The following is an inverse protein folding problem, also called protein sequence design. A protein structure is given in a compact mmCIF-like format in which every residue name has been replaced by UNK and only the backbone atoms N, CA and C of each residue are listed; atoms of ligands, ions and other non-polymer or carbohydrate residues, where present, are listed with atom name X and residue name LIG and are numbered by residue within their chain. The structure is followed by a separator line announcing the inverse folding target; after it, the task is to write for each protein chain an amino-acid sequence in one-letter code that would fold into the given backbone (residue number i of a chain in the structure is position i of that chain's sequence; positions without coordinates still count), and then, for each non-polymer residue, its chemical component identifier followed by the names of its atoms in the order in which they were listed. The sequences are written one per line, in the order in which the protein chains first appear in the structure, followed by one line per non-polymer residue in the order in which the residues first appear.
data_IF_131403917373
#
_entry.id   IF_131403917373
#
_cell.length_a   1.000
_cell.length_b   1.000
_cell.length_c   1.000
_cell.angle_alpha   90.00
_cell.angle_beta   90.00
_cell.angle_gamma   90.00
#
_symmetry.space_group_name_H-M   'P 1'
#
loop_
_entity.id
_entity.type
_entity.pdbx_description
1 polymer ?
#
# COMPACT_ATOMS: atom_id res chain seq x y z
N UNK A 1 -56.93 -23.48 59.78
CA UNK A 1 -55.70 -22.24 60.05
C UNK A 1 -54.45 -23.33 59.10
N UNK A 2 -54.48 -22.79 57.62
CA UNK A 2 -53.49 -23.14 56.91
C UNK A 2 -53.37 -22.38 55.33
N UNK A 3 -52.47 -21.25 55.63
CA UNK A 3 -52.66 -20.52 54.12
C UNK A 3 -52.06 -21.03 53.45
N UNK A 4 -51.99 -21.40 51.96
CA UNK A 4 -50.52 -21.66 51.04
C UNK A 4 -49.83 -20.55 50.48
N UNK A 5 -48.40 -20.45 51.47
CA UNK A 5 -47.50 -19.22 51.02
C UNK A 5 -47.43 -19.57 49.39
N UNK A 6 -47.70 -18.69 48.60
CA UNK A 6 -47.53 -18.63 46.98
C UNK A 6 -45.29 -18.31 47.13
N UNK A 7 -44.65 -18.95 46.85
CA UNK A 7 -43.22 -18.63 46.79
C UNK A 7 -43.33 -18.43 45.09
N UNK A 8 -43.03 -16.52 45.21
CA UNK A 8 -42.81 -16.42 44.04
C UNK A 8 -40.96 -16.50 43.54
N UNK A 9 -41.39 -17.14 42.64
CA UNK A 9 -39.93 -17.40 41.65
C UNK A 9 -39.05 -15.87 41.13
N UNK A 10 -38.91 -15.83 41.63
CA UNK A 10 -37.69 -14.48 40.86
C UNK A 10 -36.76 -14.86 39.58
N UNK A 11 -37.96 -15.04 38.45
CA UNK A 11 -36.78 -15.04 36.76
C UNK A 11 -36.20 -14.02 36.96
N UNK A 12 -35.31 -14.42 37.24
CA UNK A 12 -33.94 -13.56 36.84
C UNK A 12 -33.64 -13.91 35.55
N UNK A 13 -33.73 -12.93 34.68
CA UNK A 13 -33.89 -12.97 32.96
C UNK A 13 -32.62 -13.29 32.86
N UNK A 14 -31.97 -14.62 32.23
CA UNK A 14 -30.77 -15.08 31.63
C UNK A 14 -30.67 -14.06 30.44
N UNK A 15 -29.35 -13.39 30.85
CA UNK A 15 -29.21 -12.71 29.24
C UNK A 15 -28.93 -13.44 28.55
N UNK A 16 -29.57 -13.78 27.27
CA UNK A 16 -29.14 -14.60 26.34
C UNK A 16 -27.81 -14.36 25.57
N UNK A 17 -26.68 -14.77 25.85
CA UNK A 17 -25.48 -15.34 25.54
C UNK A 17 -25.69 -15.16 23.50
N UNK A 18 -26.33 -15.13 22.97
CA UNK A 18 -26.41 -15.12 21.87
C UNK A 18 -26.35 -13.51 20.76
N UNK A 19 -26.21 -12.95 21.47
CA UNK A 19 -25.90 -11.36 21.92
C UNK A 19 -24.55 -11.17 22.06
N UNK A 20 -23.39 -11.65 22.51
CA UNK A 20 -22.23 -11.74 22.60
C UNK A 20 -21.59 -12.22 21.90
N UNK A 21 -22.20 -11.66 20.52
CA UNK A 21 -20.49 -11.52 19.29
C UNK A 21 -19.67 -10.54 19.50
N UNK A 22 -18.50 -10.88 19.23
CA UNK A 22 -17.70 -9.90 19.44
C UNK A 22 -17.86 -9.18 18.38
N UNK A 23 -17.52 -7.80 18.19
CA UNK A 23 -17.72 -6.95 17.07
C UNK A 23 -16.02 -7.72 15.90
N UNK A 24 -16.86 -7.35 14.67
CA UNK A 24 -16.40 -7.76 13.54
C UNK A 24 -14.78 -7.82 13.55
N UNK A 25 -14.45 -6.24 13.93
CA UNK A 25 -13.15 -5.92 13.79
C UNK A 25 -12.35 -6.50 14.96
N UNK A 26 -12.81 -6.65 16.47
CA UNK A 26 -12.53 -7.71 17.36
C UNK A 26 -11.88 -8.64 16.78
N UNK A 27 -12.79 -9.67 16.00
CA UNK A 27 -12.85 -10.82 15.72
C UNK A 27 -11.23 -10.72 14.95
N UNK A 28 -11.53 -10.17 14.17
CA UNK A 28 -10.66 -9.86 12.70
C UNK A 28 -9.15 -9.31 13.28
N UNK A 29 -8.92 -8.65 14.22
CA UNK A 29 -7.78 -8.40 15.31
C UNK A 29 -7.37 -9.36 16.38
N UNK A 30 -8.25 -10.62 16.74
CA UNK A 30 -7.33 -11.49 17.09
C UNK A 30 -7.20 -12.98 16.08
N UNK A 31 -7.83 -12.90 15.11
CA UNK A 31 -7.59 -13.82 13.86
C UNK A 31 -6.63 -13.48 13.72
N UNK A 32 -5.73 -12.08 13.29
CA UNK A 32 -4.52 -11.23 12.75
C UNK A 32 -3.83 -11.47 13.77
N UNK A 33 -3.92 -11.11 15.29
CA UNK A 33 -2.80 -11.31 16.23
C UNK A 33 -2.03 -12.39 16.15
N UNK A 34 -3.11 -13.72 15.90
CA UNK A 34 -2.42 -15.21 16.36
C UNK A 34 -1.46 -15.17 15.10
N UNK A 35 -1.50 -14.61 13.93
CA UNK A 35 -0.31 -14.80 13.15
C UNK A 35 1.20 -14.31 13.57
N UNK A 36 2.07 -14.28 13.93
CA UNK A 36 3.39 -13.60 14.39
C UNK A 36 3.50 -13.29 12.76
N UNK A 37 3.91 -13.51 12.06
CA UNK A 37 4.12 -12.93 10.69
C UNK A 37 3.67 -12.04 10.31
N UNK A 38 2.02 -11.81 10.34
CA UNK A 38 1.24 -10.85 9.75
C UNK A 38 1.59 -9.65 11.03
N UNK A 39 1.67 -10.13 12.28
CA UNK A 39 1.86 -8.99 12.99
C UNK A 39 3.55 -8.25 12.70
N UNK A 40 4.56 -8.79 12.84
CA UNK A 40 5.46 -8.98 12.29
C UNK A 40 5.70 -7.73 11.09
N UNK A 41 5.23 -8.20 9.89
CA UNK A 41 4.79 -7.19 8.94
C UNK A 41 4.10 -5.72 9.23
N UNK A 42 3.10 -6.16 10.27
CA UNK A 42 2.29 -4.83 10.50
C UNK A 42 3.66 -4.06 11.51
N UNK A 43 3.95 -4.37 12.11
CA UNK A 43 4.79 -3.93 12.70
C UNK A 43 6.25 -3.20 11.85
N UNK A 44 6.54 -3.85 11.00
CA UNK A 44 7.60 -3.22 10.17
C UNK A 44 6.78 -2.10 9.17
N UNK A 45 6.05 -2.35 8.43
CA UNK A 45 5.10 -1.54 7.55
C UNK A 45 4.80 -0.04 9.02
N UNK A 46 4.18 -0.37 9.61
CA UNK A 46 4.41 0.81 10.82
C UNK A 46 5.63 1.70 11.05
N UNK A 47 6.90 0.82 11.39
CA UNK A 47 7.65 1.70 11.35
C UNK A 47 8.29 2.26 10.02
N UNK A 48 8.61 1.96 9.07
CA UNK A 48 8.76 2.73 7.87
C UNK A 48 7.37 3.92 7.53
N UNK A 49 6.36 3.81 7.61
CA UNK A 49 5.50 5.08 7.84
C UNK A 49 6.19 5.91 8.75
N UNK A 50 6.20 5.90 9.70
CA UNK A 50 6.85 7.04 10.85
C UNK A 50 8.27 7.03 10.60
N UNK A 51 9.16 6.25 10.25
CA UNK A 51 10.48 7.05 9.86
C UNK A 51 10.49 7.60 8.41
N UNK A 52 9.20 7.65 7.07
CA UNK A 52 8.43 8.44 6.33
C UNK A 52 8.20 9.61 6.55
N UNK A 53 7.33 9.50 7.37
CA UNK A 53 6.81 10.99 8.21
C UNK A 53 7.13 11.60 9.29
N UNK A 54 7.95 10.98 9.89
CA UNK A 54 9.11 11.95 10.91
C UNK A 54 11.02 11.87 10.51
N UNK A 55 10.71 11.73 8.70
CA UNK A 55 12.16 11.40 8.25
C UNK A 55 12.74 13.17 8.31
N UNK A 56 12.36 14.36 8.45
CA UNK A 56 12.96 15.50 8.59
C UNK A 56 13.31 15.50 9.86
N UNK A 57 13.20 14.73 10.92
CA UNK A 57 13.27 14.75 13.10
C UNK A 57 14.11 13.42 13.12
N UNK A 58 13.79 12.46 12.51
CA UNK A 58 14.43 11.49 12.24
C UNK A 58 15.92 11.14 12.26
N UNK A 59 16.19 12.16 10.53
CA UNK A 59 17.40 11.83 9.59
C UNK A 59 18.45 12.75 10.53
N UNK A 60 19.54 11.68 10.57
CA UNK A 60 20.94 12.23 11.51
C UNK A 60 21.27 13.78 10.75
N UNK A 61 21.42 13.81 9.62
CA UNK A 61 22.03 14.95 8.43
C UNK A 61 21.12 15.04 7.52
N UNK A 62 21.48 15.88 6.87
CA UNK A 62 20.93 16.63 5.38
C UNK A 62 20.85 15.45 4.45
N UNK A 63 19.81 14.63 3.60
CA UNK A 63 20.39 13.78 2.92
C UNK A 63 21.29 14.88 1.06
N UNK A 64 21.74 15.84 1.20
CA UNK A 64 22.04 16.43 0.16
C UNK A 64 23.31 16.81 0.33
N UNK A 65 23.68 17.22 1.83
CA UNK A 65 25.03 17.39 2.41
C UNK A 65 25.92 16.60 2.05
N UNK A 66 27.12 16.82 1.56
CA UNK A 66 28.35 16.21 0.78
C UNK A 66 29.28 16.68 1.86
N UNK A 67 29.77 15.07 2.77
CA UNK A 67 30.96 14.96 3.22
C UNK A 67 32.11 14.87 1.89
N UNK A 68 33.13 15.75 1.75
CA UNK A 68 34.07 15.54 0.67
C UNK A 68 35.18 15.07 1.31
N UNK A 69 35.21 15.14 2.33
CA UNK A 69 36.68 14.23 3.21
C UNK A 69 36.27 12.66 3.81
N UNK A 70 34.92 12.22 3.56
CA UNK A 70 34.18 11.30 3.96
C UNK A 70 33.50 10.33 2.83
N UNK A 71 34.13 9.61 1.62
CA UNK A 71 33.80 9.02 0.47
C UNK A 71 33.92 7.83 0.24
N UNK A 72 32.73 6.95 0.02
CA UNK A 72 32.97 5.52 0.42
C UNK A 72 32.97 5.27 1.69
N UNK A 73 32.85 5.68 2.56
CA UNK A 73 32.92 5.25 4.45
C UNK A 73 32.25 4.21 4.27
N UNK A 74 32.65 2.83 4.84
CA UNK A 74 32.28 1.69 4.86
C UNK A 74 31.23 2.00 6.44
N UNK A 75 29.88 1.02 6.54
CA UNK A 75 29.36 0.91 7.97
C UNK A 75 30.03 1.28 8.98
N UNK A 76 29.19 1.82 10.55
CA UNK A 76 30.85 1.91 11.49
C UNK A 76 30.62 0.63 12.09
N UNK A 77 29.89 -0.23 11.77
CA UNK A 77 30.59 -1.89 12.50
C UNK A 77 31.63 -2.14 11.35
N UNK A 78 32.47 -1.63 10.41
CA UNK A 78 33.18 -2.23 9.54
C UNK A 78 34.54 -1.65 9.62
N UNK A 79 36.39 -2.34 9.54
CA UNK A 79 37.18 -1.55 9.85
C UNK A 79 37.21 -0.04 8.75
N UNK A 80 37.44 0.84 9.22
CA UNK A 80 37.24 1.82 8.30
C UNK A 80 36.20 2.82 8.42
N UNK A 81 35.23 2.26 9.54
CA UNK A 81 33.83 3.16 9.09
C UNK A 81 33.78 3.89 10.30
N UNK A 82 33.07 4.71 10.55
CA UNK A 82 32.73 6.25 11.15
C UNK A 82 31.04 5.70 12.10
N UNK A 83 31.20 6.20 13.11
CA UNK A 83 30.39 5.95 13.69
C UNK A 83 29.11 7.29 13.73
N UNK A 84 29.68 8.28 13.13
CA UNK A 84 28.86 9.91 12.43
C UNK A 84 28.41 9.12 11.50
N UNK A 85 28.76 7.91 10.89
CA UNK A 85 27.90 7.64 9.31
C UNK A 85 27.70 6.29 9.40
N UNK A 86 26.18 5.98 10.56
CA UNK A 86 25.73 4.84 11.09
C UNK A 86 26.08 3.42 9.74
N UNK A 87 25.46 3.98 8.56
CA UNK A 87 25.57 3.00 7.68
C UNK A 87 26.65 3.42 6.22
N UNK A 88 27.64 4.35 6.82
CA UNK A 88 28.27 4.68 5.94
C UNK A 88 27.94 5.79 4.73
N UNK A 89 29.12 6.35 3.69
CA UNK A 89 28.35 7.27 3.00
C UNK A 89 28.88 7.01 1.50
N UNK A 90 27.96 7.61 0.28
CA UNK A 90 28.32 7.23 -0.87
C UNK A 90 29.31 8.08 -2.03
N UNK A 91 29.73 7.59 -2.90
CA UNK A 91 30.56 8.31 -3.92
C UNK A 91 30.78 9.57 -3.97
N UNK A 92 29.95 10.53 -3.43
CA UNK A 92 29.77 11.79 -3.21
C UNK A 92 29.93 12.31 -1.61
N UNK A 93 29.96 11.59 -0.61
CA UNK A 93 30.36 11.75 0.21
C UNK A 93 28.81 12.26 1.40
N UNK A 94 27.57 11.82 0.61
CA UNK A 94 26.45 11.84 1.69
C UNK A 94 25.83 10.39 2.29
N UNK A 95 25.43 11.06 3.08
CA UNK A 95 25.01 9.68 4.65
C UNK A 95 24.31 8.81 3.98
N UNK A 96 23.97 7.65 3.91
CA UNK A 96 23.24 6.79 3.35
C UNK A 96 22.04 6.48 4.53
N UNK A 97 22.29 6.64 5.56
CA UNK A 97 20.91 6.41 6.63
C UNK A 97 19.78 7.82 6.56
N UNK A 98 20.77 9.19 6.68
CA UNK A 98 19.68 10.07 5.93
C UNK A 98 19.30 9.90 4.83
N UNK A 99 19.79 9.22 3.96
CA UNK A 99 19.23 9.44 2.65
C UNK A 99 17.97 8.27 2.32
N UNK A 100 17.97 6.96 2.81
CA UNK A 100 17.26 6.06 3.10
C UNK A 100 15.90 6.86 4.05
N UNK A 101 16.03 7.41 5.06
CA UNK A 101 15.44 7.64 5.86
C UNK A 101 14.42 8.71 5.13
N UNK A 102 14.98 9.81 4.22
CA UNK A 102 13.97 10.18 3.24
C UNK A 102 13.78 10.11 2.21
N UNK A 103 15.04 9.44 1.21
CA UNK A 103 13.97 8.35 0.30
C UNK A 103 12.40 7.62 0.92
N UNK A 104 12.68 6.76 2.00
CA UNK A 104 11.40 6.47 2.14
C UNK A 104 10.16 6.87 2.37
N UNK A 105 10.50 8.58 2.65
CA UNK A 105 9.01 9.56 2.77
C UNK A 105 8.43 9.73 1.10
N UNK A 106 9.78 9.82 0.19
CA UNK A 106 9.86 9.35 -1.27
C UNK A 106 8.92 8.58 -2.13
N UNK A 107 9.46 7.87 -1.78
CA UNK A 107 8.98 6.31 -1.93
C UNK A 107 7.36 5.59 -1.84
N UNK A 108 6.82 6.71 -0.67
CA UNK A 108 5.81 6.18 -0.15
C UNK A 108 4.89 7.35 -0.77
N UNK A 109 4.89 8.51 -0.84
CA UNK A 109 4.32 9.31 -1.67
C UNK A 109 4.21 8.81 -2.88
N UNK A 110 5.61 8.35 -3.90
CA UNK A 110 5.62 7.90 -5.22
C UNK A 110 3.97 6.70 -5.42
N UNK A 111 4.68 5.69 -4.21
CA UNK A 111 3.72 4.84 -4.35
C UNK A 111 2.33 5.04 -4.20
N UNK A 112 1.70 5.78 -3.11
CA UNK A 112 0.53 5.89 -2.78
C UNK A 112 -0.22 6.97 -3.75
N UNK A 113 0.57 8.00 -4.27
CA UNK A 113 -0.03 8.65 -5.64
C UNK A 113 -0.25 7.72 -6.98
N UNK A 114 0.60 7.20 -6.94
CA UNK A 114 0.44 6.53 -8.31
C UNK A 114 -0.36 5.52 -8.28
N UNK A 115 -0.58 4.71 -7.09
CA UNK A 115 -1.62 3.93 -7.18
C UNK A 115 -2.96 4.19 -7.07
N UNK A 116 -3.21 5.96 -6.55
CA UNK A 116 -4.62 6.35 -6.60
C UNK A 116 -5.04 6.86 -7.59
N UNK A 117 -3.85 7.58 -8.44
CA UNK A 117 -4.56 7.84 -9.66
C UNK A 117 -4.36 6.49 -11.03
N UNK A 118 -3.55 5.79 -10.80
CA UNK A 118 -3.71 4.58 -11.57
C UNK A 118 -5.20 4.01 -11.10
N UNK A 119 -5.66 3.53 -9.86
CA UNK A 119 -7.19 3.00 -9.71
C UNK A 119 -8.03 3.73 -10.48
N UNK A 120 -8.62 5.12 -9.85
CA UNK A 120 -9.10 5.91 -10.04
C UNK A 120 -9.89 5.43 -11.61
N UNK A 121 -9.05 5.58 -12.62
CA UNK A 121 -9.30 5.48 -14.18
C UNK A 121 -9.07 3.73 -14.52
N UNK A 122 -8.51 3.20 -13.84
CA UNK A 122 -8.65 1.77 -13.96
C UNK A 122 -9.97 1.26 -13.31
N UNK A 123 -10.21 1.33 -12.29
CA UNK A 123 -11.61 1.26 -12.08
C UNK A 123 -12.97 1.71 -13.05
N UNK A 124 -12.93 3.02 -13.94
CA UNK A 124 -13.73 3.52 -13.98
C UNK A 124 -14.26 2.92 -15.62
N UNK A 125 -12.72 2.39 -16.21
CA UNK A 125 -12.69 1.79 -17.85
C UNK A 125 -12.63 0.30 -17.62
N UNK A 126 -12.49 -0.29 -16.44
CA UNK A 126 -12.52 -1.95 -16.22
C UNK A 126 -13.96 -1.85 -16.04
N UNK A 127 -15.10 -1.09 -15.14
CA UNK A 127 -16.35 -1.03 -15.46
C UNK A 127 -16.90 -1.19 -16.64
N UNK A 128 -16.37 0.00 -17.51
CA UNK A 128 -17.15 0.31 -18.79
C UNK A 128 -16.93 -0.79 -19.79
N UNK A 129 -15.46 -1.54 -19.55
CA UNK A 129 -15.48 -2.57 -20.37
C UNK A 129 -16.13 -4.41 -19.57
N UNK A 130 -16.45 -4.12 -18.54
CA UNK A 130 -17.15 -5.42 -17.72
C UNK A 130 -19.15 -5.13 -18.34
N UNK A 131 -19.63 -3.99 -18.31
CA UNK A 131 -20.67 -4.03 -18.42
C UNK A 131 -20.90 -3.61 -20.50
N UNK A 132 -19.96 -3.52 -20.75
CA UNK A 132 -20.21 -3.51 -22.24
C UNK A 132 -19.28 -4.77 -23.34
N UNK A 133 -19.34 -5.19 -22.82
CA UNK A 133 -18.55 -6.71 -23.67
C UNK A 133 -18.53 -6.69 -24.53
N UNK A 134 -19.99 -6.26 -25.70
CA UNK A 134 -19.36 -6.15 -26.97
C UNK A 134 -19.17 -5.36 -27.89
N UNK A 135 -19.00 -3.50 -26.92
CA UNK A 135 -18.98 -2.61 -27.48
C UNK A 135 -17.53 -1.59 -26.93
N UNK A 136 -17.55 -1.47 -25.92
CA UNK A 136 -16.27 -0.36 -26.21
C UNK A 136 -15.25 -1.42 -24.94
N UNK A 137 -15.73 -2.54 -24.41
CA UNK A 137 -15.05 -3.36 -23.69
C UNK A 137 -14.02 -4.09 -24.85
N UNK A 138 -14.07 -4.48 -26.00
CA UNK A 138 -12.92 -5.09 -26.73
C UNK A 138 -12.00 -4.02 -27.31
N UNK A 139 -12.30 -2.82 -27.19
CA UNK A 139 -11.26 -1.60 -27.79
C UNK A 139 -10.49 -1.36 -26.35
N UNK A 140 -10.70 -1.44 -25.21
CA UNK A 140 -10.19 -0.77 -24.08
C UNK A 140 -9.31 -1.96 -23.79
N UNK A 141 -10.11 -3.03 -24.15
CA UNK A 141 -8.83 -4.35 -23.39
C UNK A 141 -7.62 -4.47 -24.48
N UNK A 142 -8.03 -4.16 -25.74
CA UNK A 142 -7.29 -4.13 -26.84
C UNK A 142 -5.62 -3.16 -26.27
N UNK A 143 -6.50 -2.17 -25.52
CA UNK A 143 -5.18 -1.02 -25.59
C UNK A 143 -4.56 -1.24 -24.23
N UNK A 144 -5.29 -1.62 -23.61
CA UNK A 144 -4.57 -2.82 -22.21
C UNK A 144 -3.90 -3.75 -22.85
N UNK A 145 -4.10 -4.74 -23.72
CA UNK A 145 -3.19 -5.84 -24.07
C UNK A 145 -1.77 -4.97 -24.49
N UNK A 146 -2.31 -3.99 -25.86
CA UNK A 146 -1.00 -2.83 -26.47
C UNK A 146 0.01 -2.31 -25.47
N UNK A 147 -0.77 -2.11 -24.66
CA UNK A 147 0.36 -1.35 -23.38
C UNK A 147 1.70 -3.02 -22.92
N UNK A 148 0.71 -3.67 -22.24
CA UNK A 148 1.41 -4.92 -21.41
C UNK A 148 2.33 -5.30 -23.11
N UNK A 149 2.04 -5.18 -23.52
CA UNK A 149 3.27 -6.02 -24.88
C UNK A 149 4.55 -5.49 -24.75
N UNK A 150 4.59 -4.01 -24.16
CA UNK A 150 6.08 -3.49 -23.68
C UNK A 150 6.31 -4.08 -22.45
N UNK A 151 7.49 -4.43 -21.81
CA UNK A 151 8.14 -4.81 -20.43
C UNK A 151 8.15 -2.93 -19.56
N UNK A 152 7.30 -3.36 -18.45
CA UNK A 152 6.50 -2.06 -17.78
C UNK A 152 7.38 -1.09 -17.20
N UNK A 153 9.17 -1.73 -17.00
CA UNK A 153 10.26 -0.53 -16.47
C UNK A 153 10.30 -0.16 -18.25
N UNK A 154 10.15 -0.90 -18.90
CA UNK A 154 10.71 -0.14 -20.43
C UNK A 154 9.88 1.11 -20.74
N UNK A 155 8.63 1.04 -20.49
CA UNK A 155 6.99 1.46 -20.84
C UNK A 155 7.51 2.98 -19.98
N UNK A 156 8.14 2.61 -19.08
CA UNK A 156 7.70 3.85 -17.24
C UNK A 156 8.97 4.72 -18.16
N UNK A 157 10.00 3.89 -17.93
CA UNK A 157 11.48 5.03 -18.23
C UNK A 157 10.87 5.57 -20.08
N UNK A 158 10.25 5.16 -21.30
CA UNK A 158 9.92 5.91 -22.36
C UNK A 158 8.89 7.38 -22.50
N UNK A 159 8.05 6.70 -20.67
CA UNK A 159 7.40 7.99 -20.86
C UNK A 159 7.75 9.31 -20.07
N UNK A 160 8.62 8.47 -18.90
CA UNK A 160 9.66 9.39 -18.33
C UNK A 160 10.56 10.41 -19.48
N UNK A 161 11.10 9.77 -20.26
CA UNK A 161 11.81 10.06 -21.67
C UNK A 161 11.14 11.58 -21.96
N UNK A 162 9.69 11.01 -22.41
CA UNK A 162 8.70 12.04 -22.83
C UNK A 162 8.58 13.27 -22.42
N UNK A 163 8.26 12.98 -20.91
CA UNK A 163 7.64 13.98 -20.36
C UNK A 163 8.77 14.82 -19.45
N UNK A 164 9.64 14.09 -19.26
CA UNK A 164 11.36 15.43 -18.64
C UNK A 164 11.17 14.26 -16.97
N UNK A 165 12.57 14.80 -16.86
CA UNK A 165 12.55 14.39 -15.51
C UNK A 165 11.79 15.04 -14.12
N UNK A 166 11.24 13.86 -13.26
CA UNK A 166 10.69 15.06 -12.62
C UNK A 166 9.63 13.94 -11.09
N UNK A 167 9.58 14.25 -10.07
CA UNK A 167 8.33 13.41 -9.54
C UNK A 167 6.96 13.63 -9.82
N UNK A 168 6.46 14.45 -10.58
CA UNK A 168 5.24 14.42 -10.72
C UNK A 168 5.15 13.47 -12.31
N UNK A 169 6.06 13.83 -12.97
CA UNK A 169 6.24 12.93 -13.95
C UNK A 169 6.41 11.35 -13.68
N UNK A 170 7.18 11.64 -12.79
CA UNK A 170 7.40 9.57 -12.68
C UNK A 170 6.28 8.78 -11.87
N UNK A 171 5.38 10.05 -11.67
CA UNK A 171 4.03 9.58 -10.50
C UNK A 171 3.27 9.24 -11.97
N UNK A 172 3.42 9.63 -12.67
CA UNK A 172 2.23 9.70 -14.14
C UNK A 172 2.83 8.67 -14.59
N UNK A 173 3.68 8.16 -15.03
CA UNK A 173 4.27 7.23 -15.85
C UNK A 173 4.08 6.01 -14.70
N UNK A 174 4.12 6.10 -14.17
CA UNK A 174 4.24 4.26 -13.03
C UNK A 174 2.26 4.31 -12.80
N UNK A 175 1.60 5.42 -12.96
CA UNK A 175 0.19 5.07 -12.72
C UNK A 175 -0.19 4.57 -13.87
N UNK A 176 0.00 5.34 -15.32
CA UNK A 176 0.11 5.04 -16.80
C UNK A 176 0.04 3.19 -16.68
N UNK A 177 1.22 3.04 -16.97
CA UNK A 177 2.01 1.23 -16.99
C UNK A 177 1.18 0.89 -15.80
N UNK A 178 0.11 0.93 -14.63
CA UNK A 178 -0.26 0.58 -13.83
C UNK A 178 -1.92 0.39 -14.19
N UNK A 179 -2.17 0.99 -15.10
CA UNK A 179 -3.51 1.02 -15.43
C UNK A 179 -3.87 0.02 -16.15
N UNK A 180 -3.63 -1.25 -16.88
CA UNK A 180 -4.01 -2.36 -17.53
C UNK A 180 -3.95 -3.30 -15.94
N UNK A 181 -3.71 -3.53 -15.03
CA UNK A 181 -3.84 -4.84 -14.18
C UNK A 181 -5.01 -4.33 -13.45
N UNK A 182 -5.20 -3.05 -12.72
CA UNK A 182 -6.54 -2.64 -12.67
C UNK A 182 -8.31 -2.44 -13.34
N UNK A 183 -7.87 -2.08 -14.69
CA UNK A 183 -8.88 -2.27 -15.91
C UNK A 183 -8.99 -3.55 -15.67
N UNK A 184 -8.39 -4.65 -15.92
CA UNK A 184 -8.32 -6.33 -15.92
C UNK A 184 -9.46 -6.72 -14.42
N UNK A 185 -8.58 -6.35 -12.99
CA UNK A 185 -9.10 -6.98 -12.32
C UNK A 185 -10.59 -6.21 -12.07
N UNK A 186 -10.98 -5.14 -12.72
CA UNK A 186 -12.31 -3.88 -12.25
C UNK A 186 -13.28 -4.70 -13.30
N UNK A 187 -13.06 -5.25 -13.90
CA UNK A 187 -13.11 -6.00 -15.39
C UNK A 187 -13.68 -7.39 -15.44
N UNK A 188 -12.98 -8.26 -14.35
CA UNK A 188 -13.45 -9.20 -14.00
C UNK A 188 -13.94 -9.42 -12.75
N UNK A 189 -14.10 -8.75 -12.04
CA UNK A 189 -15.27 -8.80 -10.81
C UNK A 189 -16.42 -8.12 -11.03
N UNK A 190 -16.58 -7.25 -12.49
CA UNK A 190 -18.05 -6.95 -12.49
C UNK A 190 -18.56 -8.44 -14.02
N UNK A 191 -17.76 -8.66 -14.55
CA UNK A 191 -18.27 -9.91 -15.01
C UNK A 191 -18.39 -11.11 -13.97
N UNK A 192 -17.51 -11.25 -12.90
CA UNK A 192 -18.29 -12.19 -12.02
C UNK A 192 -19.54 -11.81 -11.10
N UNK A 193 -20.18 -10.52 -11.03
CA UNK A 193 -21.18 -10.20 -10.32
C UNK A 193 -22.17 -10.10 -11.46
N UNK A 194 -22.10 -9.70 -13.02
CA UNK A 194 -23.09 -9.65 -13.95
C UNK A 194 -24.08 -10.97 -14.45
N UNK A 195 -23.30 -12.08 -13.42
CA UNK A 195 -23.81 -13.35 -13.70
C UNK A 195 -24.36 -13.92 -12.66
N UNK A 196 -24.77 -13.04 -11.45
CA UNK A 196 -25.70 -13.33 -10.65
C UNK A 196 -27.29 -12.78 -10.92
N UNK A 197 -28.24 -13.67 -9.75
CA UNK A 197 -29.62 -13.57 -10.09
C UNK A 197 -29.96 -12.42 -9.57
N UNK A 198 -29.71 -11.44 -8.65
CA UNK A 198 -29.94 -10.26 -8.59
C UNK A 198 -29.77 -9.73 -9.47
N UNK A 199 -29.25 -9.79 -10.37
CA UNK A 199 -28.95 -8.67 -11.64
C UNK A 199 -30.03 -9.05 -12.54
N UNK A 200 -30.82 -8.36 -13.09
CA UNK A 200 -31.78 -8.17 -13.74
C UNK A 200 -31.64 -7.54 -15.30
#
# INVERSE_FOLDING_TARGET
MSTPTSSVATATSAVDQSLLYPSPYKEFWQAFSKNKGAVAGLMFMLLVIFCAIFAPWVAPHDPSEQYRDFLLTPPAWLEGGQIQFLLGTDELGRDLLSRLIQGSRLSLLIGLSSVVMSLIPGILLGLLAGFFPKAVGPTIMRLMDIMLALPSLLLAVAIVAILGPGLINTVIAIAVVSLPSYVRLTRAAVMGELNRDYVT
#
